data_IF_004246146725
#
_entry.id   IF_004246146725
#
_cell.length_a   1.000
_cell.length_b   1.000
_cell.length_c   1.000
_cell.angle_alpha   90.00
_cell.angle_beta   90.00
_cell.angle_gamma   90.00
#
_symmetry.space_group_name_H-M   'P 1'
#
loop_
_entity.id
_entity.type
_entity.pdbx_description
1 polymer ?
#
# COMPACT_ATOMS: atom_id res chain seq x y z
N UNK A 1 -0.29 -39.86 -28.58
CA UNK A 1 -1.38 -38.34 -28.91
C UNK A 1 -1.56 -37.81 -27.47
N UNK A 2 -1.74 -37.38 -27.43
CA UNK A 2 -2.50 -36.09 -25.79
C UNK A 2 -4.06 -36.54 -25.79
N UNK A 3 -4.26 -35.92 -24.89
CA UNK A 3 -5.50 -35.15 -24.07
C UNK A 3 -5.77 -35.40 -22.82
N UNK A 4 -5.24 -34.52 -21.74
CA UNK A 4 -5.44 -33.89 -20.51
C UNK A 4 -6.89 -33.39 -20.48
N UNK A 5 -7.44 -33.79 -19.22
CA UNK A 5 -9.47 -33.36 -19.45
C UNK A 5 -9.00 -31.53 -18.61
N UNK A 6 -10.12 -31.44 -19.90
CA UNK A 6 -10.20 -30.02 -19.50
C UNK A 6 -11.12 -29.90 -18.81
N UNK A 7 -11.70 -29.19 -17.64
CA UNK A 7 -12.19 -28.32 -16.85
C UNK A 7 -11.88 -26.87 -17.04
N UNK A 8 -13.14 -26.00 -18.05
CA UNK A 8 -13.10 -24.31 -17.71
C UNK A 8 -12.92 -23.77 -16.45
N UNK A 9 -11.79 -23.25 -16.49
CA UNK A 9 -11.75 -22.48 -15.01
C UNK A 9 -12.72 -21.29 -15.28
N UNK A 10 -13.16 -20.84 -13.71
CA UNK A 10 -13.91 -19.60 -13.69
C UNK A 10 -13.50 -18.37 -14.19
N UNK A 11 -13.50 -17.83 -15.60
CA UNK A 11 -13.27 -16.92 -15.77
C UNK A 11 -14.36 -15.79 -16.43
N UNK A 12 -15.59 -16.38 -16.02
CA UNK A 12 -17.27 -15.45 -16.22
C UNK A 12 -17.58 -15.35 -15.13
N UNK A 13 -16.74 -14.45 -14.23
CA UNK A 13 -17.33 -13.15 -13.50
C UNK A 13 -16.18 -11.13 -14.34
N UNK A 14 -17.12 -11.41 -15.26
CA UNK A 14 -16.28 -10.27 -16.05
C UNK A 14 -16.74 -8.85 -15.04
N UNK A 15 -16.48 -8.45 -14.18
CA UNK A 15 -16.29 -7.11 -13.63
C UNK A 15 -15.19 -6.70 -13.68
N UNK A 16 -14.83 -7.19 -14.76
CA UNK A 16 -12.86 -6.44 -15.17
C UNK A 16 -13.16 -6.20 -16.65
N UNK A 17 -13.93 -6.32 -17.60
CA UNK A 17 -14.39 -6.56 -18.95
C UNK A 17 -15.74 -5.60 -19.41
N UNK A 18 -15.89 -4.90 -18.53
CA UNK A 18 -16.52 -3.96 -18.99
C UNK A 18 -16.08 -2.90 -19.75
N UNK A 19 -15.90 -2.15 -21.22
CA UNK A 19 -15.20 -1.21 -21.46
C UNK A 19 -16.33 0.01 -20.89
N UNK A 20 -15.44 0.46 -19.54
CA UNK A 20 -15.37 1.80 -19.41
C UNK A 20 -14.49 2.42 -19.84
N UNK A 21 -14.48 2.93 -20.66
CA UNK A 21 -13.30 4.11 -21.37
C UNK A 21 -12.83 4.96 -20.05
N UNK A 22 -11.81 4.85 -19.62
CA UNK A 22 -11.23 5.55 -18.94
C UNK A 22 -10.82 7.14 -19.01
N UNK A 23 -12.14 7.92 -18.83
CA UNK A 23 -12.13 9.37 -18.71
C UNK A 23 -10.58 10.03 -18.67
N UNK A 24 -9.96 10.36 -19.37
CA UNK A 24 -8.37 10.76 -19.31
C UNK A 24 -8.65 11.42 -17.89
N UNK A 25 -8.71 11.39 -16.50
CA UNK A 25 -7.94 11.64 -15.54
C UNK A 25 -6.62 12.25 -16.09
N UNK A 26 -6.17 12.91 -15.68
CA UNK A 26 -4.57 13.73 -16.21
C UNK A 26 -4.19 13.12 -15.05
N UNK A 27 -3.10 11.81 -14.92
CA UNK A 27 -2.38 11.24 -14.42
C UNK A 27 -1.18 12.47 -13.67
N UNK A 28 -1.62 13.05 -13.21
CA UNK A 28 -0.79 13.91 -12.34
C UNK A 28 -0.68 13.45 -10.87
N UNK A 29 0.60 13.14 -10.33
CA UNK A 29 0.85 12.55 -9.16
C UNK A 29 0.79 13.33 -7.97
N UNK A 30 -0.68 12.95 -7.42
CA UNK A 30 -0.46 13.37 -6.43
C UNK A 30 0.41 13.82 -5.08
N UNK A 31 0.84 15.04 -5.07
CA UNK A 31 1.75 15.40 -4.16
C UNK A 31 1.71 14.33 -3.09
N UNK A 32 2.53 13.59 -2.40
CA UNK A 32 2.44 13.04 -1.22
C UNK A 32 2.32 13.69 0.14
N UNK A 33 0.75 13.93 0.47
CA UNK A 33 0.39 14.75 1.82
C UNK A 33 0.90 13.73 2.75
N UNK A 34 2.16 14.53 3.69
CA UNK A 34 2.48 14.37 4.91
C UNK A 34 1.71 14.88 5.94
N UNK A 35 0.96 13.76 7.00
CA UNK A 35 -0.35 14.20 8.10
C UNK A 35 0.59 14.53 9.07
N UNK A 36 -0.18 16.02 10.12
CA UNK A 36 0.76 16.45 10.55
C UNK A 36 0.52 15.40 12.21
N UNK A 37 1.40 15.57 13.42
CA UNK A 37 1.16 14.72 14.11
C UNK A 37 -0.04 14.82 15.06
N UNK A 38 -0.59 15.93 15.02
CA UNK A 38 -2.13 16.01 15.74
C UNK A 38 -3.03 15.38 15.07
N UNK A 39 -3.24 15.02 13.66
CA UNK A 39 -3.90 14.10 12.43
C UNK A 39 -3.89 12.67 13.45
N UNK A 40 -2.37 12.39 13.05
CA UNK A 40 -2.13 11.18 13.35
C UNK A 40 -2.68 10.29 14.63
N UNK A 41 -2.73 11.11 15.60
CA UNK A 41 -3.09 11.40 16.92
C UNK A 41 -4.66 10.81 16.87
N UNK A 42 -4.71 11.62 16.24
CA UNK A 42 -7.05 11.58 16.44
C UNK A 42 -7.15 10.40 15.33
N UNK A 43 -6.64 10.34 14.28
CA UNK A 43 -6.55 9.10 13.33
C UNK A 43 -6.41 7.61 14.09
N UNK A 44 -5.54 7.62 14.75
CA UNK A 44 -4.77 6.47 15.70
C UNK A 44 -6.12 6.41 16.88
N UNK A 45 -6.59 7.35 17.36
CA UNK A 45 -7.59 7.66 18.34
C UNK A 45 -9.08 6.49 18.49
N UNK A 46 -9.45 7.17 16.98
CA UNK A 46 -10.69 6.77 16.09
C UNK A 46 -10.08 5.05 15.73
N UNK A 47 -9.06 4.61 15.43
CA UNK A 47 -8.51 3.27 15.30
C UNK A 47 -8.72 2.36 16.40
N UNK A 48 -8.37 2.78 17.41
CA UNK A 48 -8.17 2.27 18.63
C UNK A 48 -9.88 1.73 18.87
N UNK A 49 -10.69 2.86 18.58
CA UNK A 49 -12.47 2.71 18.85
C UNK A 49 -12.66 1.57 17.92
N UNK A 50 -12.58 1.65 16.70
CA UNK A 50 -12.76 0.71 15.54
C UNK A 50 -12.11 0.86 14.71
N UNK A 51 -11.33 -0.49 14.17
CA UNK A 51 -10.26 -0.81 13.53
C UNK A 51 -10.85 -0.47 11.41
N UNK A 52 -12.49 -0.33 11.36
CA UNK A 52 -13.05 0.01 10.32
C UNK A 52 -13.98 1.06 10.41
N UNK A 53 -13.91 2.43 9.92
CA UNK A 53 -14.21 3.64 9.50
C UNK A 53 -15.61 3.37 8.91
N UNK A 54 -17.07 3.71 9.27
CA UNK A 54 -18.56 3.98 8.71
C UNK A 54 -18.22 5.49 7.96
N UNK A 55 -19.72 4.87 6.69
CA UNK A 55 -19.23 6.70 6.06
C UNK A 55 -19.60 7.86 6.75
N UNK A 56 -20.49 7.51 7.88
CA UNK A 56 -20.95 8.84 8.61
C UNK A 56 -19.74 9.66 9.56
N UNK A 57 -19.26 8.52 9.83
CA UNK A 57 -17.95 8.62 11.19
C UNK A 57 -16.52 9.55 10.03
N UNK A 58 -16.55 8.78 9.10
CA UNK A 58 -15.34 8.97 8.24
C UNK A 58 -15.44 10.93 7.67
N UNK A 59 -16.88 11.27 7.17
CA UNK A 59 -17.33 12.70 7.05
C UNK A 59 -17.01 13.33 8.18
N UNK A 60 -17.58 12.84 9.53
CA UNK A 60 -17.16 13.73 10.58
C UNK A 60 -15.82 13.97 11.09
N UNK A 61 -14.49 12.64 11.20
CA UNK A 61 -13.54 12.95 10.92
C UNK A 61 -12.63 13.27 9.94
N UNK A 62 -13.07 13.73 8.80
CA UNK A 62 -12.49 14.53 7.57
C UNK A 62 -12.49 15.97 8.17
N UNK A 63 -13.78 16.27 8.33
CA UNK A 63 -13.94 18.08 8.68
C UNK A 63 -13.38 18.44 10.02
N UNK A 64 -13.09 17.19 10.86
CA UNK A 64 -12.35 17.84 12.25
C UNK A 64 -10.94 17.87 11.89
N UNK A 65 -10.31 17.10 10.91
CA UNK A 65 -9.07 17.05 10.86
C UNK A 65 -8.31 17.98 9.61
N UNK A 66 -9.17 18.80 9.16
CA UNK A 66 -9.25 19.08 7.06
C UNK A 66 -8.12 17.97 6.62
N UNK A 67 -9.04 16.96 6.65
CA UNK A 67 -8.44 16.35 5.29
C UNK A 67 -10.08 15.41 4.20
N UNK A 68 -9.45 15.15 3.47
CA UNK A 68 -10.82 14.52 2.27
C UNK A 68 -10.94 12.90 3.28
N UNK A 69 -12.28 12.53 3.00
CA UNK A 69 -12.69 11.16 3.18
C UNK A 69 -11.99 10.42 2.21
N UNK A 70 -11.65 10.63 1.52
CA UNK A 70 -10.30 9.41 0.75
C UNK A 70 -9.24 9.29 1.15
N UNK A 71 -8.57 10.28 1.77
CA UNK A 71 -7.39 10.25 2.65
C UNK A 71 -7.79 9.41 4.24
N UNK A 72 -8.83 9.84 4.62
CA UNK A 72 -9.06 9.10 5.61
C UNK A 72 -9.35 7.61 5.39
N UNK A 73 -10.07 7.31 4.44
CA UNK A 73 -10.43 5.88 3.82
C UNK A 73 -8.85 5.31 3.94
N UNK A 74 -7.93 5.69 2.94
CA UNK A 74 -6.78 5.17 2.55
C UNK A 74 -5.75 4.78 3.77
N UNK A 75 -6.01 6.28 4.91
CA UNK A 75 -4.83 6.04 6.04
C UNK A 75 -5.72 4.86 6.84
N UNK A 76 -6.88 4.79 6.83
CA UNK A 76 -7.18 3.53 7.57
C UNK A 76 -7.21 1.78 6.86
N UNK A 77 -6.90 2.13 5.91
CA UNK A 77 -6.34 0.86 5.20
C UNK A 77 -5.02 0.36 5.13
N UNK A 78 -4.06 1.62 4.90
CA UNK A 78 -2.56 1.51 5.52
C UNK A 78 -2.80 1.29 6.69
N UNK A 79 -2.98 1.71 7.84
CA UNK A 79 -3.50 1.38 8.98
C UNK A 79 -3.17 -0.26 9.31
N UNK A 80 -4.66 -1.05 9.14
CA UNK A 80 -4.92 -1.99 9.14
C UNK A 80 -3.51 -3.27 8.69
N UNK A 81 -3.24 -2.81 7.50
CA UNK A 81 -2.16 -3.33 6.75
C UNK A 81 -0.75 -3.17 7.69
N UNK A 82 -0.51 -1.67 7.99
CA UNK A 82 0.67 -2.30 9.35
C UNK A 82 0.61 -3.24 10.43
N UNK A 83 -0.78 -2.80 10.95
CA UNK A 83 -1.06 -3.90 11.64
C UNK A 83 -0.97 -5.07 11.89
N UNK A 84 -1.08 -5.43 10.48
CA UNK A 84 -1.15 -6.80 10.08
C UNK A 84 -0.06 -7.49 9.83
N UNK A 85 1.56 -6.74 9.50
CA UNK A 85 1.91 -6.63 9.13
C UNK A 85 3.56 -6.96 10.54
N UNK A 86 2.83 -6.03 11.60
CA UNK A 86 3.48 -5.91 12.82
C UNK A 86 3.17 -6.94 13.43
N UNK A 87 2.04 -8.03 13.22
CA UNK A 87 1.97 -9.69 13.74
C UNK A 87 2.01 -10.52 12.86
N UNK A 88 2.58 -10.74 11.85
CA UNK A 88 3.49 -11.67 11.24
C UNK A 88 4.53 -12.04 12.15
N UNK A 89 5.21 -13.32 12.31
CA UNK A 89 6.41 -13.36 12.79
C UNK A 89 8.03 -13.32 12.31
N UNK A 90 7.60 -12.73 11.26
CA UNK A 90 8.65 -12.48 10.47
C UNK A 90 8.80 -10.58 10.75
N UNK A 91 8.26 -10.03 10.98
CA UNK A 91 8.40 -8.57 11.41
C UNK A 91 8.93 -8.42 12.80
N UNK A 92 8.78 -9.56 13.84
CA UNK A 92 9.34 -9.21 15.45
C UNK A 92 11.05 -9.73 15.35
N UNK A 93 11.51 -10.00 13.87
CA UNK A 93 12.85 -10.39 13.85
C UNK A 93 13.41 -8.90 13.43
N UNK A 94 12.75 -8.47 12.20
CA UNK A 94 13.51 -6.93 12.15
C UNK A 94 13.50 -5.96 13.03
N UNK A 95 12.21 -5.72 13.67
CA UNK A 95 12.06 -5.00 14.83
C UNK A 95 13.11 -4.98 15.70
N UNK A 96 13.71 -5.95 16.50
CA UNK A 96 14.02 -7.35 17.49
C UNK A 96 16.08 -6.64 16.77
N UNK A 97 16.23 -6.59 15.30
CA UNK A 97 17.78 -6.37 14.93
C UNK A 97 17.54 -4.40 14.83
N UNK A 98 16.99 -3.81 14.39
CA UNK A 98 16.83 -2.29 14.16
C UNK A 98 16.93 -1.87 15.94
N UNK A 99 16.67 -2.24 17.23
CA UNK A 99 16.47 -2.04 18.03
C UNK A 99 18.17 -2.45 18.70
N UNK A 100 18.68 -3.51 18.14
CA UNK A 100 20.32 -3.60 18.50
C UNK A 100 20.94 -2.93 17.42
N UNK A 101 20.61 -2.38 16.97
CA UNK A 101 21.54 -1.26 15.47
C UNK A 101 21.96 0.10 16.27
N UNK A 102 20.38 0.53 17.29
CA UNK A 102 20.23 2.23 17.60
C UNK A 102 21.12 2.69 18.73
N UNK A 103 22.04 1.75 19.32
CA UNK A 103 23.24 1.56 20.41
C UNK A 103 24.54 1.77 19.84
N UNK A 104 24.31 1.46 18.01
CA UNK A 104 25.93 1.85 17.72
C UNK A 104 25.81 2.75 16.42
N UNK A 105 26.56 4.09 16.74
CA UNK A 105 26.70 4.52 15.44
C UNK A 105 25.74 5.70 15.08
N UNK A 106 26.06 7.14 15.59
CA UNK A 106 25.81 7.90 14.91
C UNK A 106 26.61 7.87 13.01
N UNK A 107 26.33 8.07 12.20
CA UNK A 107 26.96 7.97 10.68
C UNK A 107 26.90 6.73 10.02
N UNK A 108 26.55 6.71 8.38
CA UNK A 108 26.58 6.02 7.44
C UNK A 108 25.56 5.50 7.61
N UNK A 109 24.89 6.00 6.04
CA UNK A 109 23.64 5.16 4.95
C UNK A 109 24.31 5.01 3.85
N UNK A 110 24.80 3.50 3.84
CA UNK A 110 24.89 2.93 2.37
C UNK A 110 23.34 2.04 1.81
N UNK A 111 23.54 2.85 0.69
CA UNK A 111 22.45 3.27 -0.58
C UNK A 111 22.70 1.54 -1.57
N UNK A 112 22.73 0.81 -0.93
CA UNK A 112 22.83 -0.65 -2.15
C UNK A 112 21.47 -1.50 -2.20
N UNK A 113 20.65 -0.91 -1.07
CA UNK A 113 19.03 -1.92 -1.98
C UNK A 113 18.48 -1.66 -2.43
N UNK A 114 18.12 -0.63 -2.59
CA UNK A 114 17.10 -0.04 -3.65
C UNK A 114 17.55 -0.42 -5.41
N UNK A 115 19.01 -0.37 -5.58
CA UNK A 115 19.55 -0.85 -6.80
C UNK A 115 19.33 -2.13 -7.59
N UNK A 116 19.46 -3.43 -6.42
CA UNK A 116 19.19 -4.76 -6.48
C UNK A 116 17.32 -4.97 -7.01
N UNK A 117 16.02 -4.41 -5.94
CA UNK A 117 14.84 -4.23 -6.68
C UNK A 117 14.63 -2.99 -7.45
N UNK A 118 15.12 -2.27 -8.13
CA UNK A 118 14.83 -1.91 -9.58
C UNK A 118 15.20 -2.48 -10.68
N UNK A 119 16.42 -3.34 -10.68
CA UNK A 119 16.87 -4.52 -12.00
C UNK A 119 15.82 -5.22 -11.94
N UNK A 120 15.24 -6.09 -11.49
CA UNK A 120 13.57 -6.89 -11.33
C UNK A 120 13.14 -6.12 -12.39
N UNK A 121 12.36 -5.46 -12.58
CA UNK A 121 11.15 -4.69 -13.23
C UNK A 121 11.48 -3.97 -14.39
N UNK A 122 12.30 -3.88 -14.95
CA UNK A 122 12.87 -3.24 -16.42
C UNK A 122 12.77 -4.66 -17.67
N UNK A 123 11.61 -4.93 -18.44
CA UNK A 123 12.09 -5.89 -19.29
C UNK A 123 12.57 -5.52 -20.62
N UNK A 124 13.68 -5.06 -21.43
CA UNK A 124 14.04 -4.01 -22.21
C UNK A 124 13.03 -4.82 -23.89
N UNK A 125 12.28 -4.49 -24.84
CA UNK A 125 11.64 -4.65 -26.03
C UNK A 125 12.47 -5.98 -26.95
N UNK A 126 12.08 -7.14 -27.16
CA UNK A 126 12.81 -7.78 -27.46
C UNK A 126 12.69 -7.50 -29.11
N UNK A 127 13.66 -6.57 -29.83
CA UNK A 127 13.95 -6.35 -31.16
C UNK A 127 13.92 -7.69 -31.73
N UNK A 128 12.73 -7.91 -32.78
CA UNK A 128 13.00 -9.04 -33.52
C UNK A 128 13.68 -9.07 -34.91
N UNK A 129 14.57 -9.28 -34.84
CA UNK A 129 15.20 -9.30 -35.90
C UNK A 129 15.05 -11.14 -36.85
N UNK A 130 14.21 -10.78 -37.78
CA UNK A 130 14.70 -11.10 -39.08
C UNK A 130 13.22 -10.60 -40.17
#
# INVERSE_FOLDING_TARGET
MQFATNLPYPSEINFWNQKVEPKRVTNRPTKRTTFTPDQVTLLEMEFAKNEYICKDRRSDLAKIIDLSECQVKTWFQNRRTKKRRCQTPISKKEQKQLEKQAQHSSSNIPNQNLQFYMSQWIQPPHHQQQ
#
